data_IF_271086880707
#
_entry.id   IF_271086880707
#
_cell.length_a   1.000
_cell.length_b   1.000
_cell.length_c   1.000
_cell.angle_alpha   90.00
_cell.angle_beta   90.00
_cell.angle_gamma   90.00
#
_symmetry.space_group_name_H-M   'P 1'
#
loop_
_entity.id
_entity.type
_entity.pdbx_description
1 polymer ?
#
# COMPACT_ATOMS: atom_id res chain seq x y z
N UNK A 1 3.23 6.03 -12.23
CA UNK A 1 2.97 6.22 -10.82
C UNK A 1 3.99 5.38 -9.68
N UNK A 2 4.18 5.23 -8.77
CA UNK A 2 5.11 4.72 -8.18
C UNK A 2 4.70 4.27 -6.81
N UNK A 3 4.27 3.09 -6.61
CA UNK A 3 3.91 2.09 -4.76
C UNK A 3 4.75 1.01 -4.64
N UNK A 4 5.09 1.29 -3.08
CA UNK A 4 5.63 0.35 -2.17
C UNK A 4 5.03 -0.70 -1.23
N UNK A 5 5.84 -1.21 -1.04
CA UNK A 5 5.02 -2.62 0.18
C UNK A 5 6.58 -2.91 0.84
N UNK A 6 6.43 -2.88 2.25
CA UNK A 6 7.68 -4.03 2.93
C UNK A 6 7.68 -5.34 1.90
N UNK A 7 9.52 -5.34 1.72
CA UNK A 7 9.76 -6.45 1.34
C UNK A 7 9.30 -7.97 2.74
N UNK A 8 8.82 -9.22 1.93
CA UNK A 8 8.46 -10.58 2.64
C UNK A 8 9.89 -11.59 3.03
N UNK A 9 10.35 -11.45 3.98
CA UNK A 9 11.32 -12.28 4.00
C UNK A 9 11.02 -13.59 4.93
N UNK A 10 11.68 -14.59 4.53
CA UNK A 10 11.54 -16.16 5.65
C UNK A 10 12.89 -15.74 5.87
N UNK A 11 12.32 -16.08 8.01
CA UNK A 11 13.50 -16.03 8.45
C UNK A 11 14.22 -17.35 9.07
N UNK A 12 15.40 -17.72 9.30
CA UNK A 12 15.93 -19.04 9.50
C UNK A 12 17.32 -18.71 10.10
N UNK A 13 17.09 -18.25 11.74
CA UNK A 13 17.97 -17.74 12.35
C UNK A 13 18.71 -16.26 12.17
N UNK A 14 19.71 -16.22 11.29
CA UNK A 14 20.24 -14.87 10.66
C UNK A 14 20.14 -14.90 9.63
N UNK A 15 19.36 -15.91 9.09
CA UNK A 15 19.72 -15.79 7.36
C UNK A 15 17.77 -15.35 6.80
N UNK A 16 17.62 -14.10 6.03
CA UNK A 16 16.84 -13.44 5.91
C UNK A 16 16.90 -13.69 3.93
N UNK A 17 15.57 -14.45 3.59
CA UNK A 17 15.61 -14.98 2.33
C UNK A 17 14.55 -14.16 1.73
N UNK A 18 14.15 -13.12 0.74
CA UNK A 18 13.26 -12.16 0.23
C UNK A 18 12.17 -13.59 -0.47
N UNK A 19 11.28 -13.29 -0.26
CA UNK A 19 10.42 -14.20 -0.36
C UNK A 19 9.38 -12.92 -1.83
N UNK A 20 9.92 -13.55 -3.30
CA UNK A 20 9.30 -13.46 -4.13
C UNK A 20 7.61 -12.73 -4.01
N UNK A 21 6.65 -11.65 -4.61
CA UNK A 21 5.59 -11.09 -4.87
C UNK A 21 5.35 -12.45 -6.02
N UNK A 22 4.54 -13.15 -5.74
CA UNK A 22 3.97 -14.72 -7.19
C UNK A 22 2.98 -13.49 -7.79
N UNK A 23 2.14 -12.03 -7.24
CA UNK A 23 0.79 -11.39 -8.14
C UNK A 23 0.97 -10.05 -6.99
N UNK A 24 0.90 -9.04 -7.95
CA UNK A 24 0.49 -7.61 -6.86
C UNK A 24 -0.60 -7.23 -7.78
N UNK A 25 -1.61 -6.80 -7.14
CA UNK A 25 -2.50 -6.39 -7.66
C UNK A 25 -2.61 -5.14 -7.28
N UNK A 26 -2.48 -3.83 -8.14
CA UNK A 26 -3.49 -2.48 -7.74
C UNK A 26 -4.74 -1.87 -8.63
N UNK A 27 -5.86 -1.66 -7.87
CA UNK A 27 -7.14 -1.47 -8.72
C UNK A 27 -7.78 -0.56 -7.95
N UNK A 28 -8.48 0.31 -8.45
CA UNK A 28 -9.77 1.12 -7.63
C UNK A 28 -11.27 0.72 -7.33
N UNK A 29 -11.10 0.03 -6.15
CA UNK A 29 -13.17 0.23 -5.62
C UNK A 29 -13.48 1.31 -5.19
N UNK A 30 -14.70 1.56 -5.31
CA UNK A 30 -15.65 2.41 -5.32
C UNK A 30 -15.78 3.92 -6.00
N UNK A 31 -14.97 3.12 -7.02
CA UNK A 31 -14.54 4.87 -8.05
C UNK A 31 -16.05 5.19 -8.30
N UNK A 32 -17.47 4.71 -8.37
CA UNK A 32 -18.76 5.53 -8.74
C UNK A 32 -19.04 6.51 -7.66
N UNK A 33 -18.60 6.01 -6.10
CA UNK A 33 -18.62 7.35 -5.05
C UNK A 33 -17.54 8.28 -4.98
N UNK A 34 -16.58 8.40 -6.02
CA UNK A 34 -15.66 9.43 -6.65
C UNK A 34 -16.27 10.79 -6.61
N UNK A 35 -16.29 11.73 -5.73
CA UNK A 35 -16.55 13.39 -6.50
C UNK A 35 -15.66 13.77 -7.55
N UNK A 36 -14.11 13.84 -6.88
CA UNK A 36 -13.11 13.94 -7.94
C UNK A 36 -11.80 13.07 -8.34
N UNK A 37 -11.25 13.00 -9.21
CA UNK A 37 -9.80 12.65 -9.74
C UNK A 37 -9.11 12.82 -7.82
N UNK A 38 -8.26 11.78 -8.05
CA UNK A 38 -6.84 11.27 -6.76
C UNK A 38 -5.84 13.16 -6.93
N UNK A 39 -5.89 13.79 -6.67
CA UNK A 39 -5.68 15.36 -6.75
C UNK A 39 -3.92 14.95 -6.95
N UNK A 40 -3.40 15.81 -7.69
CA UNK A 40 -1.97 15.64 -8.64
C UNK A 40 -0.90 15.71 -6.96
N UNK A 41 0.01 15.53 -7.54
CA UNK A 41 1.33 15.36 -6.15
C UNK A 41 0.66 14.07 -4.93
N UNK A 42 -0.26 14.02 -4.81
CA UNK A 42 -1.18 13.65 -3.68
C UNK A 42 0.04 12.00 -3.54
N UNK A 43 0.23 11.85 -2.02
CA UNK A 43 1.06 11.05 -1.29
C UNK A 43 -0.16 10.32 -0.68
N UNK A 44 -0.09 9.21 -0.63
CA UNK A 44 -1.18 8.30 0.12
C UNK A 44 0.00 7.26 0.94
N UNK A 45 -0.69 7.12 2.08
CA UNK A 45 -0.10 5.76 2.99
C UNK A 45 -1.35 4.97 4.05
N UNK A 46 -0.96 3.58 3.43
CA UNK A 46 -2.28 3.24 4.13
C UNK A 46 -1.90 1.97 5.24
N UNK A 47 -1.78 1.70 6.46
CA UNK A 47 -0.91 1.28 7.56
C UNK A 47 -0.04 1.86 8.21
N UNK A 48 0.90 1.00 8.97
CA UNK A 48 1.45 1.89 9.92
C UNK A 48 2.81 1.09 10.28
N UNK A 49 3.88 1.79 9.09
CA UNK A 49 5.24 1.18 9.34
C UNK A 49 5.92 1.00 11.01
N UNK A 50 5.17 1.42 11.65
CA UNK A 50 6.02 1.28 13.23
C UNK A 50 4.82 0.37 14.01
N UNK A 51 3.74 -0.22 13.51
CA UNK A 51 2.75 -1.18 14.45
C UNK A 51 3.48 -2.40 15.10
N UNK A 52 3.52 -2.65 15.90
CA UNK A 52 4.00 -3.81 16.66
C UNK A 52 2.71 -5.03 16.82
N UNK A 53 1.46 -4.63 17.15
CA UNK A 53 0.47 -4.98 17.65
C UNK A 53 -1.12 -4.64 16.42
N UNK A 54 -1.95 -5.71 16.50
CA UNK A 54 -3.15 -4.83 16.26
C UNK A 54 -3.48 -3.27 16.16
N UNK A 55 -3.67 -2.99 17.53
CA UNK A 55 -3.98 -1.87 18.31
C UNK A 55 -3.45 -0.84 17.19
N UNK A 56 -2.08 -0.83 16.95
CA UNK A 56 -0.98 -0.11 15.98
C UNK A 56 -1.59 0.03 14.54
N UNK A 57 -2.80 -0.58 14.05
CA UNK A 57 -3.21 -0.65 12.79
C UNK A 57 -4.69 0.04 12.66
N UNK A 58 -4.78 0.61 12.03
CA UNK A 58 -5.81 1.34 11.50
C UNK A 58 -6.97 0.41 10.87
N UNK A 59 -7.74 -0.17 11.36
CA UNK A 59 -8.94 -1.06 11.39
C UNK A 59 -9.39 -0.07 9.70
N UNK A 60 -9.50 0.76 9.47
CA UNK A 60 -10.09 1.50 7.57
C UNK A 60 -9.28 1.01 7.09
N UNK A 61 -7.86 0.52 7.32
CA UNK A 61 -6.67 0.45 6.17
C UNK A 61 -7.14 -0.83 5.71
N UNK A 62 -7.84 -2.00 6.56
CA UNK A 62 -8.54 -3.51 6.08
C UNK A 62 -7.69 -4.50 5.62
N UNK A 63 -6.28 -4.19 6.50
CA UNK A 63 -5.16 -5.03 6.54
C UNK A 63 -5.38 -6.22 7.14
N UNK A 64 -5.05 -7.50 5.67
CA UNK A 64 -5.42 -8.50 6.25
C UNK A 64 -4.44 -9.35 5.81
N UNK A 65 -3.79 -10.68 6.24
CA UNK A 65 -2.72 -11.74 6.13
C UNK A 65 -3.76 -12.95 6.32
N UNK A 66 -3.85 -13.74 4.60
CA UNK A 66 -4.71 -14.73 5.01
C UNK A 66 -4.14 -15.76 4.32
N UNK A 67 -4.14 -17.34 4.27
CA UNK A 67 -4.02 -18.15 3.22
C UNK A 67 -5.29 -18.31 1.98
N UNK A 68 -4.62 -18.07 1.04
CA UNK A 68 -6.23 -18.12 -0.37
C UNK A 68 -6.48 -19.40 -0.68
N UNK A 69 -7.58 -19.45 -0.54
CA UNK A 69 -8.85 -20.32 -1.35
C UNK A 69 -8.97 -21.62 0.40
N UNK A 70 -8.48 -20.97 1.62
CA UNK A 70 -8.36 -21.68 2.37
C UNK A 70 -9.79 -21.67 3.90
N UNK A 71 -10.20 -22.13 4.84
CA UNK A 71 -10.52 -21.48 6.02
C UNK A 71 -10.06 -20.76 6.45
N UNK A 72 -10.94 -19.87 7.19
CA UNK A 72 -10.65 -18.62 7.85
C UNK A 72 -9.69 -19.33 9.49
N UNK A 73 -8.63 -18.48 9.78
CA UNK A 73 -8.31 -18.68 11.34
C UNK A 73 -8.24 -17.67 12.17
N UNK A 74 -8.63 -18.36 13.48
CA UNK A 74 -8.66 -17.37 14.25
C UNK A 74 -7.45 -16.62 15.10
N UNK A 75 -7.12 -15.43 14.48
CA UNK A 75 -5.78 -14.79 14.58
C UNK A 75 -6.41 -13.01 14.54
N UNK A 76 -5.04 -12.20 14.83
CA UNK A 76 -5.82 -10.80 14.39
C UNK A 76 -5.77 -10.98 13.19
N UNK A 77 -6.32 -10.36 12.09
CA UNK A 77 -6.42 -9.43 10.92
C UNK A 77 -5.33 -9.34 10.52
N UNK A 78 -4.89 -8.48 11.14
CA UNK A 78 -2.99 -8.67 10.24
C UNK A 78 -1.89 -9.09 11.20
N UNK A 79 -2.24 -10.17 11.70
CA UNK A 79 -1.69 -11.05 11.90
C UNK A 79 -1.22 -12.07 10.59
N UNK A 80 0.08 -12.67 10.57
CA UNK A 80 0.31 -13.80 9.64
C UNK A 80 -0.16 -15.08 10.36
N UNK A 81 -0.70 -15.96 8.82
CA UNK A 81 -1.14 -17.55 9.50
C UNK A 81 -0.37 -18.16 10.15
N UNK A 82 -1.21 -18.91 11.03
CA UNK A 82 0.29 -19.44 12.15
C UNK A 82 0.04 -20.52 11.11
N UNK A 83 -0.23 -21.42 10.44
CA UNK A 83 -0.28 -22.94 9.65
C UNK A 83 0.17 -22.39 8.21
N UNK A 84 1.01 -23.36 7.15
CA UNK A 84 1.60 -23.06 5.86
C UNK A 84 0.54 -22.81 4.95
N UNK A 85 -0.05 -21.77 4.02
CA UNK A 85 -1.14 -21.62 2.86
C UNK A 85 -0.38 -22.74 2.10
N UNK A 86 -1.32 -24.03 1.35
CA UNK A 86 -1.55 -24.34 0.54
C UNK A 86 -1.32 -24.10 -1.04
N UNK A 87 -1.81 -22.73 -1.11
CA UNK A 87 -1.70 -22.11 -2.31
C UNK A 87 -0.66 -20.61 -2.25
N UNK A 88 -0.97 -19.56 -1.18
CA UNK A 88 -0.31 -18.48 -1.78
C UNK A 88 -1.03 -17.75 -0.21
N UNK A 89 -0.18 -17.19 0.34
CA UNK A 89 -0.06 -16.44 1.28
C UNK A 89 -0.86 -14.79 0.61
N UNK A 90 -1.81 -14.48 1.09
CA UNK A 90 -2.17 -12.87 0.62
C UNK A 90 -2.06 -12.28 1.60
N UNK A 91 -1.95 -10.71 1.19
CA UNK A 91 -2.16 -9.83 2.12
C UNK A 91 -3.23 -8.58 0.97
N UNK A 92 -4.22 -7.85 1.63
CA UNK A 92 -4.61 -6.68 1.39
C UNK A 92 -4.70 -5.60 2.11
N UNK A 93 -4.52 -4.15 1.20
CA UNK A 93 -4.50 -3.17 2.15
C UNK A 93 -5.36 -2.00 1.38
N UNK A 94 -6.22 -1.21 2.26
CA UNK A 94 -7.47 -0.38 1.16
C UNK A 94 -6.75 0.54 1.66
N UNK A 95 -6.28 1.75 0.79
CA UNK A 95 -5.72 3.60 0.88
C UNK A 95 -7.18 4.32 1.46
N UNK A 96 -6.85 5.25 1.98
CA UNK A 96 -7.29 6.70 2.07
C UNK A 96 -8.58 7.08 1.02
N UNK A 97 -9.63 7.15 1.42
CA UNK A 97 -10.25 7.86 0.09
C UNK A 97 -11.00 8.92 0.07
N UNK A 98 -10.57 9.81 1.01
CA UNK A 98 -11.21 11.38 1.15
C UNK A 98 -9.67 11.85 0.80
N UNK A 99 -10.14 13.05 0.12
CA UNK A 99 -9.10 14.11 -0.17
C UNK A 99 -9.21 15.73 0.17
N UNK A 100 -8.43 16.54 0.60
CA UNK A 100 -8.43 17.88 0.81
C UNK A 100 -8.32 18.41 -0.65
N UNK A 101 -8.67 18.73 -1.41
CA UNK A 101 -7.61 19.13 -3.33
C UNK A 101 -6.81 20.12 -2.83
N UNK A 102 -6.73 21.18 -2.00
CA UNK A 102 -6.05 22.34 -1.60
C UNK A 102 -4.83 22.52 -0.57
N UNK A 103 -4.84 21.67 0.51
CA UNK A 103 -4.03 21.14 1.46
C UNK A 103 -2.97 19.50 1.27
N UNK A 104 -4.11 18.70 0.36
CA UNK A 104 -3.45 17.60 0.22
C UNK A 104 -3.48 16.45 1.73
N UNK A 105 -4.33 16.96 2.59
CA UNK A 105 -4.29 16.17 3.53
C UNK A 105 -5.49 15.17 3.06
N UNK A 106 -5.24 13.71 3.73
CA UNK A 106 -6.22 12.60 3.31
C UNK A 106 -7.09 11.89 4.56
N UNK A 107 -7.58 10.98 4.73
CA UNK A 107 -8.52 10.63 5.36
C UNK A 107 -9.32 9.02 4.99
N UNK A 108 -9.64 8.51 5.39
CA UNK A 108 -10.57 7.12 5.51
C UNK A 108 -11.85 8.09 5.52
N UNK A 109 -12.71 7.38 4.45
CA UNK A 109 -14.36 7.85 4.87
C UNK A 109 -15.14 6.93 6.08
N UNK A 110 -15.84 7.51 6.48
CA UNK A 110 -16.53 6.67 7.87
C UNK A 110 -18.15 7.32 7.26
N UNK A 111 -19.29 7.07 8.07
CA UNK A 111 -20.78 6.86 8.47
C UNK A 111 -20.77 7.72 9.12
N UNK A 112 -21.60 9.03 8.21
CA UNK A 112 -21.37 10.13 9.65
C UNK A 112 -22.81 10.11 10.25
N UNK A 113 -23.52 9.13 10.15
CA UNK A 113 -24.27 9.11 11.54
C UNK A 113 -23.79 8.06 12.65
N UNK A 114 -22.45 7.93 12.31
CA UNK A 114 -21.84 7.01 13.78
C UNK A 114 -20.55 7.57 14.11
N UNK A 115 -19.78 8.56 13.27
CA UNK A 115 -18.34 9.46 13.43
C UNK A 115 -19.39 10.71 12.94
N UNK A 116 -18.89 11.81 14.16
CA UNK A 116 -18.67 13.09 14.15
C UNK A 116 -17.60 13.67 13.16
N UNK A 117 -18.10 14.89 12.47
CA UNK A 117 -17.14 15.81 11.41
C UNK A 117 -16.95 15.10 10.37
N UNK A 118 -17.66 14.15 9.65
CA UNK A 118 -18.27 13.46 8.55
C UNK A 118 -19.17 14.26 8.20
N UNK A 119 -18.94 14.46 6.48
CA UNK A 119 -20.15 14.79 5.58
C UNK A 119 -20.95 13.80 4.85
N UNK A 120 -22.37 13.90 4.62
CA UNK A 120 -23.12 12.90 3.63
C UNK A 120 -22.41 12.66 2.89
N UNK A 121 -21.53 13.22 1.93
CA UNK A 121 -20.05 12.66 1.20
C UNK A 121 -19.52 11.15 2.20
N UNK A 122 -19.45 11.26 3.06
CA UNK A 122 -18.84 9.92 3.87
C UNK A 122 -17.06 10.86 4.27
N UNK A 123 -17.16 11.69 3.51
CA UNK A 123 -15.77 12.45 4.19
C UNK A 123 -15.75 13.35 5.36
N UNK A 124 -14.10 13.30 5.86
CA UNK A 124 -14.07 14.82 6.97
C UNK A 124 -14.94 16.23 6.15
N UNK A 125 -15.85 16.57 7.01
CA UNK A 125 -16.06 18.51 6.71
C UNK A 125 -14.92 19.09 5.89
N UNK A 126 -14.95 19.24 4.16
CA UNK A 126 -14.51 19.87 4.04
C UNK A 126 -13.10 18.88 2.83
N UNK A 127 -13.83 18.08 3.04
CA UNK A 127 -12.91 16.74 1.86
C UNK A 127 -13.73 16.02 1.08
N UNK A 128 -13.48 15.60 -0.10
CA UNK A 128 -13.78 15.26 -1.19
C UNK A 128 -14.00 14.16 -0.96
N UNK A 129 -14.74 12.81 -1.66
CA UNK A 129 -14.31 11.35 -2.10
C UNK A 129 -13.48 11.07 -3.15
N UNK A 130 -12.98 10.83 -3.43
CA UNK A 130 -11.53 10.28 -4.39
C UNK A 130 -12.04 8.61 -4.46
N UNK A 131 -10.90 8.07 -5.76
CA UNK A 131 -11.06 6.53 -5.59
C UNK A 131 -10.33 5.96 -4.81
N UNK A 132 -10.91 4.54 -4.25
CA UNK A 132 -10.13 3.96 -3.28
C UNK A 132 -9.31 3.01 -4.05
N UNK A 133 -7.80 3.22 -3.37
CA UNK A 133 -6.64 2.41 -4.29
C UNK A 133 -7.43 1.07 -3.29
N UNK A 134 -6.86 -0.36 -3.45
CA UNK A 134 -6.85 -1.64 -3.41
C UNK A 134 -5.40 -1.88 -3.87
N UNK A 135 -4.59 -2.34 -2.68
CA UNK A 135 -3.82 -3.71 -3.31
C UNK A 135 -4.23 -4.64 -2.53
N UNK A 136 -3.56 -5.72 -3.42
CA UNK A 136 -3.71 -6.97 -3.27
C UNK A 136 -2.55 -8.10 -3.71
N UNK A 137 -1.63 -9.03 -2.83
CA UNK A 137 -0.40 -9.02 -2.61
C UNK A 137 -1.12 -10.62 -2.94
N UNK A 138 0.06 -11.46 -3.21
CA UNK A 138 -0.01 -13.07 -3.04
C UNK A 138 1.64 -13.35 -2.97
N UNK A 139 1.83 -14.06 -2.25
CA UNK A 139 3.25 -14.71 -2.26
C UNK A 139 3.27 -16.10 -2.33
N UNK A 140 4.08 -16.49 -3.31
CA UNK A 140 4.39 -17.92 -3.37
C UNK A 140 5.56 -18.48 -2.07
N UNK A 141 4.96 -19.17 -1.45
CA UNK A 141 6.39 -19.82 -0.35
C UNK A 141 6.27 -21.27 -0.64
N UNK A 142 5.96 -21.85 -1.74
CA UNK A 142 5.93 -23.36 -1.47
C UNK A 142 6.93 -23.58 -1.65
N UNK A 143 8.56 -22.85 -2.57
CA UNK A 143 9.57 -22.98 -2.85
C UNK A 143 10.38 -22.73 -1.40
N UNK A 144 9.96 -21.65 -0.88
CA UNK A 144 11.11 -20.73 0.07
C UNK A 144 11.13 -21.98 1.69
N UNK A 145 9.63 -22.10 2.00
CA UNK A 145 9.22 -23.04 2.67
C UNK A 145 8.87 -24.47 2.29
N UNK A 146 9.74 -25.42 2.02
CA UNK A 146 9.09 -26.98 1.11
C UNK A 146 8.63 -27.81 2.32
N UNK A 147 8.86 -27.61 3.60
CA UNK A 147 8.73 -28.60 4.63
C UNK A 147 7.55 -27.41 5.32
N UNK A 148 6.76 -26.58 5.00
CA UNK A 148 6.15 -25.71 5.81
C UNK A 148 6.27 -25.13 7.27
N UNK A 149 5.38 -24.59 7.85
CA UNK A 149 5.54 -24.02 8.97
C UNK A 149 4.09 -24.57 9.76
N UNK A 150 4.23 -24.27 11.54
CA UNK A 150 3.13 -24.60 12.18
C UNK A 150 3.32 -24.05 13.43
N UNK A 151 2.59 -22.84 13.93
CA UNK A 151 2.73 -22.22 15.10
C UNK A 151 3.44 -20.73 14.47
N UNK A 152 4.39 -20.23 15.36
CA UNK A 152 5.31 -19.14 15.17
C UNK A 152 5.17 -19.44 13.46
N UNK A 153 4.91 -18.03 12.45
CA UNK A 153 5.67 -18.12 11.55
C UNK A 153 6.96 -17.44 10.91
N UNK A 154 7.67 -18.31 10.52
CA UNK A 154 9.27 -17.76 10.19
C UNK A 154 8.97 -16.91 8.91
N UNK A 155 8.30 -15.56 9.26
CA UNK A 155 8.18 -14.77 8.68
C UNK A 155 7.95 -13.42 8.95
N UNK A 156 8.87 -12.29 8.43
CA UNK A 156 9.02 -10.66 9.07
C UNK A 156 8.76 -9.99 7.51
N UNK A 157 8.49 -8.82 7.98
CA UNK A 157 8.56 -7.81 6.79
C UNK A 157 9.93 -6.76 7.08
N UNK A 158 10.21 -6.32 5.73
CA UNK A 158 11.43 -5.37 6.38
C UNK A 158 10.96 -4.45 7.36
N UNK A 159 9.74 -3.92 8.01
CA UNK A 159 9.88 -2.97 8.65
C UNK A 159 9.36 -3.70 10.08
N UNK A 160 9.40 -5.10 10.05
CA UNK A 160 9.31 -6.07 11.47
C UNK A 160 8.01 -6.69 11.35
N UNK A 161 6.95 -7.29 12.14
CA UNK A 161 6.39 -8.11 11.96
C UNK A 161 5.02 -7.37 11.28
N UNK A 162 4.30 -8.49 10.79
CA UNK A 162 2.97 -8.63 9.83
C UNK A 162 2.56 -6.98 10.21
N UNK A 163 2.22 -6.90 11.62
CA UNK A 163 1.29 -5.69 11.88
C UNK A 163 2.23 -4.11 11.48
N UNK A 164 3.30 -4.45 11.05
CA UNK A 164 3.81 -2.95 10.22
C UNK A 164 3.83 -2.96 8.89
N UNK A 165 2.77 -3.60 7.86
CA UNK A 165 2.52 -3.59 7.08
C UNK A 165 1.79 -2.38 6.64
N UNK A 166 2.21 -2.05 5.41
CA UNK A 166 1.96 -0.53 4.80
C UNK A 166 1.94 -0.63 3.18
N UNK A 167 1.19 -0.12 2.67
CA UNK A 167 1.36 0.62 1.22
C UNK A 167 1.71 2.22 1.04
N UNK A 168 2.91 2.27 0.31
CA UNK A 168 2.78 3.43 -0.47
C UNK A 168 2.19 3.64 -1.55
N UNK A 169 1.83 5.22 -2.03
CA UNK A 169 1.23 5.57 -3.00
C UNK A 169 1.38 6.79 -3.38
N UNK A 170 1.89 7.23 -4.59
CA UNK A 170 2.46 8.39 -4.94
C UNK A 170 1.65 8.50 -6.59
N UNK A 171 0.53 9.46 -6.55
CA UNK A 171 -0.04 9.30 -7.58
C UNK A 171 0.72 9.99 -8.72
N UNK A 172 0.63 9.34 -9.90
CA UNK A 172 0.99 10.28 -11.29
C UNK A 172 0.27 9.40 -12.56
N UNK A 173 -0.70 9.58 -12.23
CA UNK A 173 -2.09 9.83 -13.48
C UNK A 173 -2.11 10.98 -13.98
N UNK A 174 -1.79 10.96 -15.45
CA UNK A 174 -2.04 12.12 -15.87
C UNK A 174 -3.29 12.58 -15.83
N UNK A 175 -3.54 14.12 -15.71
CA UNK A 175 -4.24 14.73 -15.01
C UNK A 175 -5.75 14.16 -15.77
N UNK A 176 -6.05 14.04 -17.02
CA UNK A 176 -7.21 14.28 -17.79
C UNK A 176 -7.13 12.71 -17.74
N UNK A 177 -6.84 11.90 -17.49
CA UNK A 177 -6.66 10.33 -17.26
C UNK A 177 -8.32 9.88 -16.03
N UNK A 178 -6.88 10.15 -14.99
CA UNK A 178 -7.50 10.52 -13.93
C UNK A 178 -9.00 11.25 -13.44
N UNK A 179 -9.12 12.17 -14.59
CA UNK A 179 -11.14 12.66 -14.22
C UNK A 179 -11.46 11.61 -14.93
N UNK A 180 -11.11 11.28 -16.76
CA UNK A 180 -11.76 10.01 -17.22
C UNK A 180 -12.39 9.36 -16.57
N UNK A 181 -11.17 8.60 -15.77
CA UNK A 181 -11.36 7.62 -14.86
C UNK A 181 -12.46 7.79 -14.03
N UNK A 182 -12.86 9.17 -13.25
CA UNK A 182 -14.32 9.23 -12.73
C UNK A 182 -15.15 9.45 -13.03
N UNK A 183 -15.11 9.96 -14.08
CA UNK A 183 -16.52 10.67 -15.04
C UNK A 183 -17.00 9.38 -15.28
N UNK A 184 -16.42 8.17 -16.20
CA UNK A 184 -16.86 6.85 -16.68
C UNK A 184 -17.31 6.00 -15.84
N UNK A 185 -16.90 6.07 -14.22
CA UNK A 185 -17.15 4.89 -13.86
C UNK A 185 -18.46 4.86 -13.59
N UNK A 186 -19.36 6.02 -13.23
CA UNK A 186 -20.53 6.02 -13.28
C UNK A 186 -21.64 5.04 -14.27
N UNK A 187 -20.94 5.34 -15.61
CA UNK A 187 -21.14 4.86 -16.74
C UNK A 187 -21.02 3.17 -17.21
N UNK A 188 -20.19 2.24 -16.17
CA UNK A 188 -19.60 1.14 -16.46
C UNK A 188 -20.36 -0.18 -15.46
N UNK A 189 -21.52 -1.08 -15.94
CA UNK A 189 -21.92 -1.62 -15.52
C UNK A 189 -21.59 -3.02 -15.25
N UNK A 190 -19.93 -2.89 -14.78
CA UNK A 190 -19.43 -3.86 -13.39
C UNK A 190 -18.05 -4.44 -14.54
N UNK A 191 -17.92 -4.27 -15.65
CA UNK A 191 -17.11 -4.95 -16.40
C UNK A 191 -15.71 -3.92 -16.00
N UNK A 192 -14.64 -4.77 -15.97
CA UNK A 192 -13.43 -3.81 -16.29
C UNK A 192 -13.36 -2.74 -17.10
N UNK A 193 -13.14 -1.46 -16.84
CA UNK A 193 -13.22 -0.27 -18.00
C UNK A 193 -11.58 -0.04 -17.96
N UNK A 194 -11.20 0.91 -19.57
CA UNK A 194 -9.77 1.18 -19.83
C UNK A 194 -10.02 2.49 -19.47
N UNK A 195 -9.06 3.48 -19.16
CA UNK A 195 -8.75 4.75 -18.82
C UNK A 195 -7.69 5.10 -20.04
N UNK A 196 -8.96 6.44 -20.83
CA UNK A 196 -8.22 6.93 -21.86
C UNK A 196 -7.50 8.20 -21.62
N UNK A 197 -6.42 8.88 -21.63
CA UNK A 197 -5.88 9.88 -21.67
C UNK A 197 -4.80 10.29 -22.74
N UNK A 198 -4.33 11.22 -22.28
CA UNK A 198 -3.35 12.67 -23.80
C UNK A 198 -2.65 11.28 -24.56
N UNK A 199 -2.13 10.39 -23.43
CA UNK A 199 -0.97 9.32 -24.11
C UNK A 199 -1.18 8.13 -24.33
N UNK A 200 -2.52 7.83 -24.98
CA UNK A 200 -3.04 6.71 -26.01
C UNK A 200 -4.17 6.37 -25.09
N UNK A 201 -4.98 4.93 -26.12
CA UNK A 201 -6.22 4.38 -25.44
C UNK A 201 -5.76 3.46 -24.24
N UNK A 202 -6.59 3.25 -23.60
CA UNK A 202 -6.05 2.77 -22.12
C UNK A 202 -5.55 0.80 -22.71
N UNK A 203 -5.39 0.45 -23.68
CA UNK A 203 -4.87 -0.78 -24.46
C UNK A 203 -3.67 -0.40 -25.20
N UNK A 204 -3.11 0.40 -25.20
CA UNK A 204 -1.95 0.64 -26.32
C UNK A 204 -0.56 0.74 -25.75
N UNK A 205 -0.54 0.29 -24.01
CA UNK A 205 0.36 -0.03 -23.25
C UNK A 205 0.81 0.99 -22.48
N UNK A 206 2.59 0.95 -21.87
CA UNK A 206 2.96 2.02 -21.46
C UNK A 206 4.18 3.03 -22.49
N UNK A 207 3.52 4.21 -22.37
CA UNK A 207 5.16 4.80 -23.14
C UNK A 207 6.56 4.17 -23.38
N UNK A 208 6.65 4.04 -21.84
CA UNK A 208 8.09 3.70 -21.48
C UNK A 208 7.93 2.29 -21.19
N UNK A 209 9.14 1.57 -22.40
CA UNK A 209 9.27 0.03 -22.51
C UNK A 209 10.05 0.19 -21.12
N UNK A 210 9.54 -1.31 -20.53
CA UNK A 210 10.65 -1.76 -19.43
C UNK A 210 12.07 -1.86 -19.84
N UNK A 211 12.55 -1.76 -21.04
CA UNK A 211 14.02 -1.79 -20.88
C UNK A 211 14.56 -0.28 -20.89
N UNK A 212 14.10 0.90 -21.26
CA UNK A 212 13.63 2.42 -21.02
C UNK A 212 13.54 2.62 -19.35
N UNK A 213 12.56 2.17 -18.87
CA UNK A 213 12.12 2.28 -17.39
C UNK A 213 13.86 2.13 -16.43
N UNK A 214 14.51 3.51 -15.94
CA UNK A 214 15.22 3.80 -14.98
C UNK A 214 15.11 4.01 -13.77
N UNK A 215 15.77 3.60 -12.77
CA UNK A 215 15.53 4.16 -11.21
C UNK A 215 15.71 5.57 -11.66
N UNK A 216 15.23 6.68 -11.15
CA UNK A 216 15.95 7.97 -11.32
C UNK A 216 16.52 8.65 -10.24
N UNK A 217 16.51 7.88 -9.12
CA UNK A 217 18.04 7.32 -7.93
C UNK A 217 18.41 6.45 -7.76
N UNK A 218 18.80 5.90 -8.62
CA UNK A 218 19.48 4.32 -8.51
C UNK A 218 20.80 4.00 -7.64
N UNK A 219 21.07 5.21 -6.82
CA UNK A 219 22.67 4.82 -6.25
C UNK A 219 22.35 5.59 -4.66
N UNK A 220 20.75 5.72 -4.77
CA UNK A 220 20.25 5.75 -2.73
C UNK A 220 19.25 4.57 -2.60
N UNK A 221 19.10 3.63 -3.12
CA UNK A 221 18.63 2.55 -2.67
C UNK A 221 19.74 0.97 -2.66
N UNK A 222 18.68 0.30 -2.29
CA UNK A 222 19.24 -1.16 -2.20
C UNK A 222 18.18 -2.59 -2.03
N UNK A 223 18.51 -3.63 -2.84
CA UNK A 223 17.69 -4.94 -2.78
C UNK A 223 18.44 -5.86 -1.66
N UNK A 224 19.59 -5.16 -1.06
CA UNK A 224 20.00 -5.96 -0.25
C UNK A 224 19.51 -5.92 1.71
N UNK A 225 18.84 -6.46 2.46
CA UNK A 225 18.50 -6.07 3.63
C UNK A 225 19.65 -5.91 4.45
N UNK A 226 20.87 -5.99 4.55
CA UNK A 226 21.81 -5.31 5.35
C UNK A 226 22.45 -4.29 4.78
N UNK A 227 22.47 -4.04 3.84
CA UNK A 227 22.87 -2.72 3.24
C UNK A 227 21.41 -1.92 3.58
N UNK A 228 20.42 -2.01 3.27
CA UNK A 228 19.44 -1.32 3.38
C UNK A 228 19.46 -0.96 5.13
N UNK A 229 20.10 -1.92 6.07
CA UNK A 229 19.79 -1.40 7.43
C UNK A 229 21.13 -0.51 7.74
N UNK A 230 22.42 -0.76 7.02
CA UNK A 230 23.18 -0.27 7.24
C UNK A 230 23.07 2.32 6.90
N UNK A 231 22.76 1.60 5.23
CA UNK A 231 22.21 2.97 5.07
C UNK A 231 21.19 3.60 5.89
N UNK A 232 20.02 3.16 6.85
CA UNK A 232 19.24 3.59 7.73
C UNK A 232 20.19 4.24 8.75
N UNK A 233 21.11 3.36 9.50
CA UNK A 233 21.67 3.92 10.61
C UNK A 233 23.03 5.03 9.65
N UNK A 234 23.61 4.84 8.94
CA UNK A 234 23.54 6.03 8.35
C UNK A 234 23.15 7.24 7.96
N UNK A 235 21.86 7.54 7.32
CA UNK A 235 21.19 8.59 7.49
C UNK A 235 21.04 8.88 8.78
N UNK A 236 20.90 7.96 10.06
CA UNK A 236 20.16 8.61 11.20
C UNK A 236 21.94 9.44 12.13
N UNK A 237 22.84 9.19 11.43
CA UNK A 237 23.82 10.00 11.74
C UNK A 237 24.29 11.21 10.81
N UNK A 238 23.43 10.96 9.69
CA UNK A 238 23.80 12.43 9.18
C UNK A 238 23.51 13.53 9.66
N UNK A 239 24.55 14.82 9.55
CA UNK A 239 24.24 16.17 10.20
C UNK A 239 22.94 17.01 9.89
N UNK A 240 22.63 16.85 8.54
CA UNK A 240 21.43 17.01 7.83
C UNK A 240 19.91 16.70 8.42
N UNK A 241 19.82 15.98 9.10
CA UNK A 241 18.81 14.82 9.62
C UNK A 241 18.87 15.83 11.18
N UNK A 242 20.15 16.10 12.18
CA UNK A 242 19.81 16.56 13.22
C UNK A 242 19.25 17.94 13.09
N UNK A 243 19.97 18.67 12.41
CA UNK A 243 19.23 20.05 11.98
C UNK A 243 17.71 20.00 12.15
N UNK A 244 17.18 19.15 11.05
CA UNK A 244 15.57 19.21 10.90
C UNK A 244 15.35 19.00 12.40
N UNK A 245 15.16 17.55 13.13
CA UNK A 245 14.84 17.47 14.00
C UNK A 245 15.04 18.16 15.54
N UNK A 246 16.34 19.31 15.26
CA UNK A 246 16.14 20.28 16.02
C UNK A 246 15.31 21.36 15.70
N UNK A 247 14.65 21.56 14.93
CA UNK A 247 13.72 22.77 14.38
C UNK A 247 12.23 22.44 14.43
N UNK A 248 12.25 21.16 14.30
CA UNK A 248 10.48 20.67 15.10
C UNK A 248 10.41 20.34 16.64
N UNK A 249 11.50 21.10 17.38
CA UNK A 249 11.17 20.69 19.06
C UNK A 249 10.59 22.23 19.77
N UNK A 250 10.78 23.16 18.31
CA UNK A 250 10.47 24.38 19.22
C UNK A 250 9.13 24.67 18.33
N UNK A 251 7.67 23.82 18.60
CA UNK A 251 6.62 24.49 19.28
C UNK A 251 5.72 23.94 20.01
#
# INVERSE_FOLDING_TARGET
MQSGVPTLYHVDGSNYTAVPIFRFSAYYVDVNSAEIAIPQNMKLLAGNATATSQDGVDGNTGIQWFCDSQAGEKKDDAAFPTETCKYHLQTLLLFPDCANPDTLEYAYSANPNWVDGYGENRCPIGMKRIPRLRFSIRYDLRKILPDGWSGTPPLELACGSSYCSHGDFINGWLPEAAENMVKDASSNDREYFRVSGPNGAGDEGSLCDAEDAHDSDPTHGTSDYWESVKMMDMSKNSTLVRRTLARHRRF
#
